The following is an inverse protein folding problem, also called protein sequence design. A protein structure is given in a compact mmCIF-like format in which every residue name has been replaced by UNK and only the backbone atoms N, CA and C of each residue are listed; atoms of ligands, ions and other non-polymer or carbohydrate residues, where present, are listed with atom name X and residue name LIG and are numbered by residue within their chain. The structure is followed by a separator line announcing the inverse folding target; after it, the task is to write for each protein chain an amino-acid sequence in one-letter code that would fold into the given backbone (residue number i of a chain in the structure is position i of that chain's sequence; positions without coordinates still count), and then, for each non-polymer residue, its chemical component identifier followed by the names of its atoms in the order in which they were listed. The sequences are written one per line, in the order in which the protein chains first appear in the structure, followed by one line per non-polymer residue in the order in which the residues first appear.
data_IF_691510369710
#
_entry.id   IF_691510369710
#
_cell.length_a   1.000
_cell.length_b   1.000
_cell.length_c   1.000
_cell.angle_alpha   90.00
_cell.angle_beta   90.00
_cell.angle_gamma   90.00
#
_symmetry.space_group_name_H-M   'P 1'
#
loop_
_entity.id
_entity.type
_entity.pdbx_description
1 polymer ?
#
# COMPACT_ATOMS: atom_id res chain seq x y z
N UNK A 1 39.68 22.98 6.91
CA UNK A 1 38.14 22.58 7.35
C UNK A 1 37.13 22.73 5.86
N UNK A 2 37.01 21.59 5.43
CA UNK A 2 36.63 21.58 4.13
C UNK A 2 34.97 21.36 4.12
N UNK A 3 34.42 22.21 3.28
CA UNK A 3 32.86 22.31 3.32
C UNK A 3 32.27 21.47 2.73
N UNK A 4 31.50 20.24 3.22
CA UNK A 4 30.29 19.04 2.48
C UNK A 4 29.46 19.84 1.61
N UNK A 5 29.55 19.11 0.83
CA UNK A 5 28.56 19.32 -0.68
C UNK A 5 27.13 19.35 -0.44
N UNK A 6 26.28 20.07 -0.38
CA UNK A 6 24.59 20.16 0.00
C UNK A 6 23.71 19.21 -0.86
N UNK A 7 23.21 18.55 -0.97
CA UNK A 7 22.02 17.65 -1.60
C UNK A 7 21.68 18.50 -2.54
N UNK A 8 21.52 17.85 -4.17
CA UNK A 8 21.37 18.32 -5.14
C UNK A 8 20.04 18.24 -5.37
N UNK A 9 18.85 18.90 -6.32
CA UNK A 9 17.87 19.28 -6.83
C UNK A 9 16.75 17.62 -7.26
N UNK A 10 17.91 16.91 -7.21
CA UNK A 10 17.03 15.08 -7.93
C UNK A 10 16.71 14.71 -6.51
N UNK A 11 17.15 14.79 -5.12
CA UNK A 11 16.46 13.87 -4.11
C UNK A 11 14.76 14.13 -3.51
N UNK A 12 14.28 15.48 -3.94
CA UNK A 12 13.26 16.32 -3.40
C UNK A 12 12.37 15.46 -3.83
N UNK A 13 12.24 15.30 -5.41
CA UNK A 13 10.98 14.51 -6.26
C UNK A 13 10.80 12.79 -5.88
N UNK A 14 12.11 12.05 -5.42
CA UNK A 14 12.21 10.59 -5.03
C UNK A 14 11.42 10.51 -3.23
N UNK A 15 12.06 11.82 -2.29
CA UNK A 15 11.74 11.56 -0.84
C UNK A 15 10.16 11.81 -0.86
N UNK A 16 9.35 13.00 -2.21
CA UNK A 16 8.01 12.98 -2.37
C UNK A 16 7.52 11.62 -2.59
N UNK A 17 7.97 10.84 -3.79
CA UNK A 17 7.37 9.96 -4.28
C UNK A 17 7.13 8.68 -2.71
N UNK A 18 8.25 8.19 -2.24
CA UNK A 18 8.76 7.42 -1.20
C UNK A 18 7.79 7.59 -0.05
N UNK A 19 7.54 9.02 0.39
CA UNK A 19 5.86 9.14 1.41
C UNK A 19 4.81 8.89 0.64
N UNK A 20 4.55 9.34 -0.31
CA UNK A 20 3.18 9.09 -1.52
C UNK A 20 3.16 7.81 -1.22
N UNK A 21 4.17 6.81 -1.59
CA UNK A 21 3.36 5.08 -1.33
C UNK A 21 3.66 4.59 0.14
N UNK A 22 4.41 5.27 0.79
CA UNK A 22 4.47 4.49 2.36
C UNK A 22 3.10 5.16 3.17
N UNK A 23 2.33 6.24 2.63
CA UNK A 23 1.03 6.65 2.92
C UNK A 23 0.00 5.84 2.18
N UNK A 24 0.04 5.14 1.31
CA UNK A 24 -0.91 4.55 0.18
C UNK A 24 -0.58 3.17 0.75
N UNK A 25 0.73 2.83 0.82
CA UNK A 25 0.65 1.38 1.97
C UNK A 25 0.41 1.54 3.20
N UNK A 26 0.26 2.54 3.68
CA UNK A 26 -0.24 2.35 5.54
C UNK A 26 -2.05 2.81 5.52
N UNK A 27 -2.62 3.31 4.70
CA UNK A 27 -4.13 3.03 4.76
C UNK A 27 -4.32 1.58 3.63
N UNK A 28 -3.66 1.41 3.31
CA UNK A 28 -3.92 -0.97 2.62
C UNK A 28 -3.84 -1.08 3.66
N UNK A 29 -2.84 -1.29 4.72
CA UNK A 29 -2.27 -1.97 5.54
C UNK A 29 -3.46 -2.14 7.13
N UNK A 30 -4.04 -0.68 6.58
CA UNK A 30 -5.32 -0.64 7.67
C UNK A 30 -6.61 -1.05 7.01
N UNK A 31 -6.67 -0.76 5.87
CA UNK A 31 -7.79 -1.53 5.57
C UNK A 31 -8.14 -2.97 5.25
N UNK A 32 -6.92 -3.96 5.41
CA UNK A 32 -6.80 -4.72 5.34
C UNK A 32 -7.21 -5.56 6.69
N UNK A 33 -6.61 -4.75 7.62
CA UNK A 33 -6.69 -5.16 9.53
C UNK A 33 -8.53 -5.49 9.81
N UNK A 34 -9.19 -4.01 9.45
CA UNK A 34 -10.69 -4.15 9.36
C UNK A 34 -11.11 -5.18 8.43
N UNK A 35 -11.10 -5.49 7.66
CA UNK A 35 -11.32 -6.54 6.44
C UNK A 35 -11.27 -8.16 7.30
N UNK A 36 -9.89 -8.28 7.93
CA UNK A 36 -9.61 -9.51 9.06
C UNK A 36 -10.52 -10.04 9.54
N UNK A 37 -10.93 -8.52 10.52
CA UNK A 37 -11.65 -8.09 11.30
C UNK A 37 -13.12 -8.37 11.13
N UNK A 38 -13.23 -8.54 9.98
CA UNK A 38 -14.96 -8.64 9.89
C UNK A 38 -15.72 -7.29 9.49
N UNK A 39 -15.10 -6.30 10.06
CA UNK A 39 -16.09 -5.03 10.04
C UNK A 39 -15.40 -4.36 8.67
N UNK A 40 -16.79 -4.39 7.62
CA UNK A 40 -16.69 -3.72 6.63
C UNK A 40 -17.53 -1.99 6.24
N UNK A 41 -18.14 -1.62 7.36
CA UNK A 41 -18.56 -0.39 7.49
C UNK A 41 -18.26 0.65 8.47
N UNK A 42 -16.49 0.41 8.35
CA UNK A 42 -15.64 1.33 9.39
C UNK A 42 -16.14 2.60 8.87
N UNK A 43 -15.87 3.72 9.61
CA UNK A 43 -15.93 5.59 8.68
C UNK A 43 -14.40 5.22 8.29
N UNK A 44 -14.17 6.35 7.67
CA UNK A 44 -12.95 6.36 6.78
C UNK A 44 -11.89 7.06 8.02
N UNK A 45 -12.69 7.82 8.83
CA UNK A 45 -11.67 8.31 10.02
C UNK A 45 -10.82 7.17 11.01
N UNK A 46 -11.40 6.52 11.25
CA UNK A 46 -11.19 4.99 11.88
C UNK A 46 -10.23 4.37 11.04
N UNK A 47 -10.03 4.25 9.68
CA UNK A 47 -9.06 4.07 8.60
C UNK A 47 -8.23 4.82 8.42
N UNK A 48 -8.07 6.51 8.59
CA UNK A 48 -7.01 6.83 9.06
C UNK A 48 -6.21 7.42 9.89
N UNK A 49 -7.01 7.42 11.18
CA UNK A 49 -6.68 6.89 12.61
C UNK A 49 -5.94 5.33 12.84
N UNK A 50 -6.40 4.37 11.90
CA UNK A 50 -5.40 3.44 12.17
C UNK A 50 -4.36 3.32 11.54
N UNK A 51 -4.24 3.95 10.08
CA UNK A 51 -3.06 4.41 9.65
C UNK A 51 -1.80 5.76 9.97
N UNK A 52 -2.24 6.05 11.01
CA UNK A 52 -1.04 7.26 11.36
C UNK A 52 -1.21 8.21 10.49
N UNK A 53 -2.44 8.77 9.75
CA UNK A 53 -2.17 9.82 8.48
C UNK A 53 -3.31 10.67 8.86
N UNK A 54 -3.45 11.75 8.01
CA UNK A 54 -4.70 12.67 7.72
C UNK A 54 -5.80 12.40 6.70
N UNK A 55 -7.01 12.73 7.31
CA UNK A 55 -8.16 12.55 6.06
C UNK A 55 -7.61 13.35 4.66
N UNK A 56 -6.92 14.19 4.84
CA UNK A 56 -6.47 14.88 3.55
C UNK A 56 -5.54 13.72 2.54
N UNK A 57 -4.99 13.11 3.38
CA UNK A 57 -3.40 12.15 2.87
C UNK A 57 -4.75 10.57 2.08
N UNK A 58 -5.73 10.82 2.74
CA UNK A 58 -7.15 9.83 2.48
C UNK A 58 -7.20 10.15 0.62
N UNK A 59 -8.33 11.26 1.14
CA UNK A 59 -8.51 11.52 -0.57
C UNK A 59 -7.39 11.85 -1.53
N UNK A 60 -6.12 11.90 -1.56
CA UNK A 60 -5.29 12.53 -2.37
C UNK A 60 -4.60 11.25 -2.41
N UNK A 61 -5.47 9.40 -2.53
CA UNK A 61 -4.88 8.40 -2.75
C UNK A 61 -6.41 7.52 -3.18
N UNK A 62 -7.01 7.61 -2.74
CA UNK A 62 -7.96 6.94 -2.98
C UNK A 62 -9.96 7.98 -3.06
N UNK A 63 -10.79 7.92 -3.96
CA UNK A 63 -11.59 8.80 -4.17
C UNK A 63 -13.37 8.28 -3.33
N UNK A 64 -12.85 6.85 -2.60
CA UNK A 64 -13.93 6.06 -1.70
C UNK A 64 -13.32 5.44 -1.16
N UNK A 65 -14.12 4.96 -0.09
CA UNK A 65 -14.04 3.65 0.77
C UNK A 65 -13.65 2.53 -0.15
N UNK A 66 -14.61 2.17 -0.88
CA UNK A 66 -14.67 0.97 -1.85
C UNK A 66 -13.48 0.97 -2.07
N UNK A 67 -12.79 1.87 -3.60
CA UNK A 67 -11.83 2.27 -4.18
C UNK A 67 -10.26 1.61 -2.88
N UNK A 68 -10.40 2.07 -1.74
CA UNK A 68 -9.39 1.52 -0.60
C UNK A 68 -9.67 -0.16 -0.65
N UNK A 69 -10.90 -0.85 -0.44
CA UNK A 69 -10.75 -2.23 0.13
C UNK A 69 -10.91 -2.57 -1.46
N UNK A 70 -11.23 -2.77 -2.44
CA UNK A 70 -10.47 -3.07 -3.56
C UNK A 70 -8.92 -3.62 -3.96
N UNK A 71 -8.25 -1.98 -3.76
CA UNK A 71 -6.87 -1.96 -3.46
C UNK A 71 -6.37 -2.97 -2.77
N UNK A 72 -6.82 -3.06 -1.18
CA UNK A 72 -6.67 -3.86 -0.08
C UNK A 72 -6.54 -5.07 -0.77
N UNK A 73 -7.81 -5.72 -1.19
CA UNK A 73 -7.94 -6.92 -1.82
C UNK A 73 -6.94 -7.31 -3.01
N UNK A 74 -6.77 -7.18 -4.01
CA UNK A 74 -6.14 -7.36 -4.90
C UNK A 74 -4.53 -7.23 -4.01
N UNK A 75 -4.23 -6.09 -3.49
CA UNK A 75 -2.62 -6.72 -2.43
C UNK A 75 -2.56 -7.53 -1.55
N UNK A 76 -3.53 -8.27 -1.44
CA UNK A 76 -3.55 -9.72 -0.70
C UNK A 76 -3.22 -10.67 -2.27
N UNK A 77 -4.30 -10.30 -2.95
CA UNK A 77 -4.44 -11.55 -4.04
C UNK A 77 -2.95 -11.51 -4.42
N UNK A 78 -2.42 -10.66 -5.00
CA UNK A 78 -1.44 -10.21 -5.72
C UNK A 78 -0.35 -11.35 -4.84
N UNK A 79 -0.35 -10.89 -3.19
CA UNK A 79 0.92 -11.79 -2.83
C UNK A 79 0.76 -12.64 -2.66
N UNK A 80 -0.61 -13.14 -2.81
CA UNK A 80 -0.94 -14.74 -3.11
C UNK A 80 -0.17 -15.53 -4.18
N UNK A 81 -0.84 -15.03 -5.57
CA UNK A 81 -0.34 -14.73 -6.33
C UNK A 81 1.41 -15.46 -6.74
N UNK A 82 2.20 -14.39 -6.03
CA UNK A 82 3.44 -14.62 -6.07
C UNK A 82 4.09 -15.82 -5.50
N UNK A 83 3.38 -16.00 -4.04
CA UNK A 83 3.20 -17.24 -3.54
C UNK A 83 3.12 -18.76 -3.83
N UNK A 84 2.15 -18.84 -5.08
CA UNK A 84 1.86 -19.79 -5.67
C UNK A 84 2.32 -20.17 -7.01
N UNK A 85 3.08 -18.73 -7.89
CA UNK A 85 3.84 -18.99 -8.71
C UNK A 85 5.64 -19.63 -8.25
N UNK A 86 5.49 -19.28 -7.24
CA UNK A 86 6.88 -19.77 -6.52
C UNK A 86 6.61 -21.52 -6.14
N UNK A 87 5.83 -21.93 -5.85
CA UNK A 87 5.84 -23.62 -5.90
C UNK A 87 5.22 -24.02 -7.00
N UNK A 88 4.28 -23.60 -8.31
CA UNK A 88 4.29 -24.46 -9.14
C UNK A 88 5.29 -23.92 -9.96
N UNK A 89 6.87 -23.44 -10.10
CA UNK A 89 7.67 -23.07 -11.09
C UNK A 89 7.99 -24.06 -11.01
N UNK A 90 8.02 -25.39 -10.48
CA UNK A 90 8.53 -26.78 -10.57
C UNK A 90 7.80 -28.06 -11.01
N UNK A 91 6.70 -27.43 -11.17
CA UNK A 91 5.93 -28.27 -11.36
C UNK A 91 5.35 -28.23 -13.42
N UNK A 92 6.32 -29.12 -13.74
CA UNK A 92 6.38 -29.13 -15.62
C UNK A 92 5.17 -28.93 -15.89
N UNK A 93 4.43 -28.81 -17.09
CA UNK A 93 3.12 -28.63 -17.64
C UNK A 93 2.94 -29.62 -17.92
N UNK A 94 1.67 -30.21 -17.08
CA UNK A 94 1.52 -31.56 -17.41
C UNK A 94 0.65 -31.57 -18.85
N UNK A 95 0.81 -30.61 -19.27
CA UNK A 95 0.01 -30.41 -20.83
C UNK A 95 1.31 -30.67 -21.77
N UNK A 96 2.59 -30.96 -21.15
CA UNK A 96 3.38 -31.37 -22.31
C UNK A 96 3.74 -32.63 -22.03
#
# INVERSE_FOLDING_TARGET
MTTQPADGPGDQPNRLARRKQRTRAALIAAAQSFIAAGKLNVPVLEITQAADVGMGSFYNHFDSKEELFEAALTDVLDVHADLLDAYTKSLDDPAE
#
